data_IF_807918016539
#
_entry.id   IF_807918016539
#
_cell.length_a   1.000
_cell.length_b   1.000
_cell.length_c   1.000
_cell.angle_alpha   90.00
_cell.angle_beta   90.00
_cell.angle_gamma   90.00
#
_symmetry.space_group_name_H-M   'P 1'
#
loop_
_entity.id
_entity.type
_entity.pdbx_description
1 polymer ?
#
# COMPACT_ATOMS: atom_id res chain seq x y z
N UNK A 1 -20.55 -20.62 8.28
CA UNK A 1 -20.11 -18.99 9.21
C UNK A 1 -18.92 -18.81 8.78
N UNK A 2 -18.12 -19.20 7.63
CA UNK A 2 -16.62 -18.82 7.67
C UNK A 2 -16.81 -17.34 6.92
N UNK A 3 -17.49 -17.03 6.45
CA UNK A 3 -17.87 -15.58 5.52
C UNK A 3 -18.22 -14.24 6.86
N UNK A 4 -18.69 -15.00 7.77
CA UNK A 4 -18.78 -13.78 9.19
C UNK A 4 -17.95 -13.05 9.51
N UNK A 5 -16.75 -14.56 9.67
CA UNK A 5 -15.21 -14.39 9.77
C UNK A 5 -14.54 -13.65 8.84
N UNK A 6 -14.94 -13.87 7.61
CA UNK A 6 -14.10 -12.85 6.69
C UNK A 6 -14.34 -11.72 6.81
N UNK A 7 -15.76 -11.09 7.02
CA UNK A 7 -16.17 -9.88 7.11
C UNK A 7 -15.69 -9.39 8.37
N UNK A 8 -15.49 -10.27 9.12
CA UNK A 8 -14.77 -9.05 10.21
C UNK A 8 -13.06 -8.64 10.24
N UNK A 9 -12.61 -9.76 9.61
CA UNK A 9 -11.07 -9.72 8.97
C UNK A 9 -10.47 -8.65 8.21
N UNK A 10 -12.20 -8.28 7.64
CA UNK A 10 -12.20 -6.95 6.70
C UNK A 10 -12.48 -5.78 6.76
N UNK A 11 -13.28 -6.01 8.17
CA UNK A 11 -13.92 -4.75 8.46
C UNK A 11 -13.20 -3.83 9.16
N UNK A 12 -13.57 -2.84 8.93
CA UNK A 12 -12.65 -1.71 9.21
C UNK A 12 -13.37 -0.78 10.27
N UNK A 13 -12.25 -0.28 11.48
CA UNK A 13 -12.90 0.69 12.04
C UNK A 13 -12.84 1.70 11.91
N UNK A 14 -13.79 2.87 12.70
CA UNK A 14 -14.10 3.90 11.98
C UNK A 14 -13.02 4.82 11.59
N UNK A 15 -11.82 4.90 12.76
CA UNK A 15 -10.76 5.44 12.16
C UNK A 15 -10.69 4.85 10.81
N UNK A 16 -9.74 3.71 10.63
CA UNK A 16 -9.84 3.24 9.52
C UNK A 16 -10.20 3.51 8.03
N UNK A 17 -11.65 3.21 8.69
CA UNK A 17 -12.74 3.79 7.10
C UNK A 17 -12.09 5.09 6.75
N UNK A 18 -12.11 6.00 7.73
CA UNK A 18 -11.99 7.49 7.31
C UNK A 18 -10.76 7.75 6.64
N UNK A 19 -10.01 6.95 7.21
CA UNK A 19 -8.58 7.08 6.91
C UNK A 19 -8.44 6.70 5.00
N UNK A 20 -9.20 5.54 5.13
CA UNK A 20 -9.21 4.22 3.63
C UNK A 20 -9.59 5.20 2.71
N UNK A 21 -11.07 5.98 2.90
CA UNK A 21 -11.62 6.28 2.31
C UNK A 21 -10.74 8.06 1.83
N UNK A 22 -10.39 8.57 2.31
CA UNK A 22 -9.00 9.85 2.01
C UNK A 22 -8.03 9.19 0.98
N UNK A 23 -7.60 8.21 1.18
CA UNK A 23 -6.60 7.66 0.76
C UNK A 23 -7.23 6.75 -1.18
N UNK A 24 -8.03 6.34 -0.75
CA UNK A 24 -9.42 5.65 -2.03
C UNK A 24 -9.64 7.07 -2.84
N UNK A 25 -9.52 7.96 -2.39
CA UNK A 25 -10.14 9.14 -3.50
C UNK A 25 -9.16 10.06 -3.90
N UNK A 26 -7.84 9.95 -3.59
CA UNK A 26 -6.88 10.35 -4.33
C UNK A 26 -6.51 9.35 -4.88
N UNK A 27 -5.83 10.45 -6.14
CA UNK A 27 -5.46 9.21 -7.64
C UNK A 27 -3.97 9.34 -7.53
N UNK A 28 -3.40 10.29 -6.55
CA UNK A 28 -1.84 9.75 -6.41
C UNK A 28 -1.48 9.53 -4.90
N UNK A 29 -0.27 8.93 -4.81
CA UNK A 29 0.05 8.41 -3.04
C UNK A 29 0.11 9.73 -2.24
N UNK A 30 -0.91 9.58 -1.23
CA UNK A 30 -0.84 10.77 -0.48
C UNK A 30 0.40 10.63 0.58
N UNK A 31 1.15 11.33 1.05
CA UNK A 31 2.31 11.40 1.99
C UNK A 31 1.98 11.95 3.70
N UNK A 32 2.59 10.69 4.02
CA UNK A 32 1.39 10.85 5.90
C UNK A 32 1.23 11.73 6.59
N UNK A 33 1.90 13.22 6.31
CA UNK A 33 1.81 14.20 6.87
C UNK A 33 0.57 15.17 6.25
N UNK A 34 0.04 14.55 4.88
CA UNK A 34 -0.94 15.23 4.01
C UNK A 34 -1.91 14.41 5.10
N UNK A 35 -2.11 13.29 5.05
CA UNK A 35 -3.03 12.18 5.80
C UNK A 35 -3.73 12.66 6.96
N UNK A 36 -2.04 12.67 7.63
CA UNK A 36 -2.27 13.67 9.12
C UNK A 36 -3.32 14.74 9.30
N UNK A 37 -2.78 15.35 8.33
CA UNK A 37 -3.91 17.05 8.32
C UNK A 37 -4.94 17.06 7.97
N UNK A 38 -5.81 16.00 7.05
CA UNK A 38 -6.83 15.71 6.67
C UNK A 38 -7.55 15.48 7.66
N UNK A 39 -7.29 14.10 8.40
CA UNK A 39 -8.58 13.23 9.53
C UNK A 39 -8.03 14.56 10.24
N UNK A 40 -7.24 15.22 10.71
CA UNK A 40 -7.73 16.03 12.21
C UNK A 40 -8.74 16.88 11.64
N UNK A 41 -9.41 17.21 10.34
CA UNK A 41 -10.77 17.84 10.19
C UNK A 41 -11.86 16.75 10.79
N UNK A 42 -11.76 15.81 10.85
CA UNK A 42 -12.23 14.66 10.90
C UNK A 42 -12.51 14.17 11.83
N UNK A 43 -12.07 14.62 13.55
CA UNK A 43 -11.92 14.38 14.43
C UNK A 43 -11.23 13.11 15.34
N UNK A 44 -10.00 13.01 14.14
CA UNK A 44 -8.75 12.28 14.71
C UNK A 44 -7.56 13.14 14.56
N UNK A 45 -7.05 13.25 16.09
CA UNK A 45 -6.44 14.58 16.62
C UNK A 45 -5.38 13.45 16.60
N UNK A 46 -4.88 12.23 17.07
CA UNK A 46 -3.69 12.09 17.99
C UNK A 46 -2.81 11.05 16.42
N UNK A 47 -1.79 11.47 16.03
CA UNK A 47 -0.70 10.86 15.41
C UNK A 47 -0.68 9.77 15.18
N UNK A 48 -0.51 9.21 16.89
CA UNK A 48 -0.11 7.91 16.93
C UNK A 48 -1.57 6.73 16.33
N UNK A 49 -2.96 7.18 16.77
CA UNK A 49 -3.86 6.68 16.45
C UNK A 49 -4.00 5.94 14.60
N UNK A 50 -3.41 7.69 14.01
CA UNK A 50 -3.39 7.65 12.68
C UNK A 50 -2.20 6.90 11.87
N UNK A 51 -1.39 6.56 12.63
CA UNK A 51 -0.20 5.64 11.96
C UNK A 51 -0.60 4.18 12.45
N UNK A 52 -1.11 3.95 13.72
CA UNK A 52 -1.75 2.44 13.99
C UNK A 52 -2.63 1.85 12.74
N UNK A 53 -3.53 2.63 12.20
CA UNK A 53 -4.74 2.73 11.23
C UNK A 53 -3.62 2.29 10.17
N UNK A 54 -3.36 3.02 9.27
CA UNK A 54 -2.35 3.07 8.09
C UNK A 54 -1.20 1.96 8.58
N UNK A 55 -0.94 0.94 9.35
CA UNK A 55 -0.21 -0.10 9.87
C UNK A 55 -1.29 -1.04 9.27
N UNK A 56 -2.60 -1.03 9.67
CA UNK A 56 -3.37 -2.14 10.02
C UNK A 56 -3.90 -2.27 8.67
N UNK A 57 -4.25 -0.94 7.73
CA UNK A 57 -4.77 -1.00 6.57
C UNK A 57 -3.69 -1.97 5.32
N UNK A 58 -2.47 -1.70 6.03
CA UNK A 58 -1.47 -2.02 4.97
C UNK A 58 -1.08 -3.93 5.02
N UNK A 59 -1.39 -3.93 6.40
CA UNK A 59 -1.32 -5.69 6.95
C UNK A 59 -2.46 -6.10 6.07
N UNK A 60 -3.19 -5.48 5.97
CA UNK A 60 -4.90 -6.23 5.40
C UNK A 60 -5.02 -5.95 4.10
N UNK A 61 -3.53 -5.20 3.10
CA UNK A 61 -3.75 -5.40 1.44
C UNK A 61 -4.73 -4.14 1.33
N UNK A 62 -5.50 -3.20 2.40
CA UNK A 62 -6.15 -2.35 1.61
C UNK A 62 -5.29 -0.96 0.66
N UNK A 63 -4.61 -1.21 1.18
CA UNK A 63 -3.41 0.20 1.13
C UNK A 63 -1.48 -0.38 0.68
N UNK A 64 -1.23 0.37 0.07
CA UNK A 64 0.24 0.02 -0.02
C UNK A 64 0.76 1.24 0.44
N UNK A 65 2.09 1.29 1.08
CA UNK A 65 3.15 2.35 1.65
C UNK A 65 4.25 2.46 0.41
N UNK A 66 4.40 3.49 0.01
CA UNK A 66 5.89 3.63 -1.07
C UNK A 66 6.26 4.02 0.05
N UNK A 67 7.37 3.14 0.59
CA UNK A 67 8.79 3.18 1.18
C UNK A 67 9.33 4.83 1.39
N UNK A 68 9.92 4.63 0.11
CA UNK A 68 10.71 5.83 -0.52
C UNK A 68 10.23 7.22 -0.46
N UNK A 69 8.74 7.46 -0.43
CA UNK A 69 8.07 8.68 -0.47
C UNK A 69 7.57 8.84 0.78
N UNK A 70 7.78 8.00 1.96
CA UNK A 70 6.46 8.00 2.94
C UNK A 70 5.24 8.51 2.87
N UNK A 71 4.74 7.76 2.00
CA UNK A 71 3.51 8.10 1.27
C UNK A 71 2.40 6.55 0.72
N UNK A 72 1.16 6.64 0.73
CA UNK A 72 0.11 5.82 0.77
C UNK A 72 -0.58 5.60 -0.30
N UNK A 73 -1.06 4.67 -0.73
CA UNK A 73 -2.21 4.52 -2.27
C UNK A 73 -3.06 3.29 -2.34
N UNK A 74 -4.08 3.28 -2.13
CA UNK A 74 -5.13 2.28 -2.18
C UNK A 74 -4.89 1.45 -3.29
N UNK A 75 -5.12 0.15 -2.70
CA UNK A 75 -4.90 -0.95 -3.71
C UNK A 75 -6.46 -1.08 -4.70
N UNK A 76 -5.77 -1.36 -6.07
CA UNK A 76 -7.04 -1.23 -6.62
C UNK A 76 -6.83 -2.77 -7.71
N UNK A 77 -6.18 -3.58 -6.82
CA UNK A 77 -5.91 -5.24 -7.75
C UNK A 77 -6.80 -6.03 -6.73
N UNK A 78 -7.03 -7.03 -7.18
CA UNK A 78 -8.47 -7.59 -6.29
C UNK A 78 -7.24 -8.72 -5.73
N UNK A 79 -5.93 -8.97 -5.98
CA UNK A 79 -4.83 -9.83 -5.45
C UNK A 79 -4.23 -8.76 -4.42
N UNK A 80 -4.31 -7.81 -4.26
CA UNK A 80 -3.40 -7.23 -2.57
C UNK A 80 -4.05 -7.81 -1.93
N UNK A 81 -5.42 -8.09 -1.31
CA UNK A 81 -5.97 -8.68 0.34
C UNK A 81 -4.49 -9.99 0.22
N UNK A 82 -4.15 -10.34 -0.67
CA UNK A 82 -3.56 -11.80 -0.82
C UNK A 82 -2.26 -11.83 -1.18
N UNK A 83 -1.69 -11.17 -1.75
CA UNK A 83 -0.75 -10.64 -2.55
C UNK A 83 0.55 -10.29 -1.37
N UNK A 84 1.75 -11.34 -1.03
CA UNK A 84 2.54 -10.95 -0.25
C UNK A 84 4.42 -10.20 -0.73
N UNK A 85 3.96 -10.05 -2.28
CA UNK A 85 4.52 -9.48 -2.73
C UNK A 85 3.99 -7.88 -3.78
N UNK A 86 4.80 -6.73 -3.37
CA UNK A 86 4.62 -5.65 -4.20
C UNK A 86 5.46 -5.08 -4.81
N UNK A 87 5.10 -4.45 -5.99
CA UNK A 87 6.09 -4.21 -6.69
C UNK A 87 5.49 -2.47 -7.18
N UNK A 88 6.71 -1.60 -7.56
CA UNK A 88 5.90 0.04 -8.35
C UNK A 88 6.79 0.64 -8.95
N UNK A 89 6.28 1.05 -9.73
CA UNK A 89 7.09 1.93 -10.51
C UNK A 89 7.52 3.57 -10.27
N UNK A 90 8.29 3.73 -9.97
CA UNK A 90 8.24 5.26 -9.67
C UNK A 90 8.86 6.46 -10.42
N UNK A 91 8.22 7.27 -11.04
CA UNK A 91 8.98 8.69 -12.03
C UNK A 91 9.61 9.80 -10.75
N UNK A 92 10.88 9.37 -11.22
CA UNK A 92 11.78 10.56 -10.63
C UNK A 92 11.88 11.74 -10.16
N UNK A 93 10.94 12.26 -12.18
CA UNK A 93 10.31 13.91 -12.34
C UNK A 93 8.81 14.14 -11.51
N UNK A 94 8.09 13.18 -12.21
CA UNK A 94 6.59 14.13 -11.59
C UNK A 94 6.31 12.85 -10.50
N UNK A 95 6.66 12.41 -10.21
CA UNK A 95 6.30 11.09 -9.46
C UNK A 95 5.40 10.69 -8.86
N UNK A 96 5.27 9.97 -10.61
CA UNK A 96 3.90 9.25 -10.55
C UNK A 96 4.56 8.06 -9.84
N UNK A 97 3.11 7.27 -9.30
CA UNK A 97 3.32 5.59 -8.99
C UNK A 97 2.33 5.08 -10.01
N UNK A 98 3.18 3.63 -10.31
CA UNK A 98 2.50 2.92 -11.11
C UNK A 98 2.59 1.05 -10.34
N UNK A 99 1.01 0.54 -9.69
CA UNK A 99 1.34 -0.84 -9.34
C UNK A 99 1.78 -1.53 -10.57
N UNK A 100 3.05 -2.43 -10.47
CA UNK A 100 3.44 -3.47 -11.35
C UNK A 100 2.68 -4.75 -10.91
N UNK A 101 1.87 -5.20 -12.55
CA UNK A 101 0.91 -6.26 -12.15
C UNK A 101 1.69 -7.02 -13.26
N UNK A 102 2.76 -7.88 -12.88
CA UNK A 102 4.08 -9.22 -13.87
C UNK A 102 3.63 -10.17 -13.53
N UNK A 103 3.13 -11.30 -13.86
CA UNK A 103 2.81 -12.57 -13.49
C UNK A 103 4.23 -12.66 -13.77
N UNK A 104 5.00 -12.48 -14.45
CA UNK A 104 6.49 -13.15 -14.56
C UNK A 104 7.18 -12.55 -13.75
N UNK A 105 7.20 -11.31 -13.55
CA UNK A 105 7.97 -11.15 -11.96
C UNK A 105 7.55 -11.56 -11.08
N UNK A 106 6.43 -11.60 -10.67
CA UNK A 106 5.76 -12.53 -9.45
C UNK A 106 5.85 -13.96 -8.89
N UNK A 107 6.24 -14.53 -10.16
CA UNK A 107 6.44 -16.09 -10.54
C UNK A 107 8.20 -16.06 -10.45
N UNK A 108 8.84 -15.23 -10.61
CA UNK A 108 10.47 -15.17 -10.20
C UNK A 108 10.76 -15.06 -9.21
N UNK A 109 9.56 -14.19 -8.39
CA UNK A 109 10.16 -13.70 -6.80
C UNK A 109 9.84 -14.79 -5.63
N UNK A 110 8.48 -15.68 -6.19
CA UNK A 110 8.11 -16.73 -5.47
C UNK A 110 9.01 -17.36 -5.42
N UNK A 111 10.27 -18.06 -6.03
CA UNK A 111 10.96 -18.72 -6.21
C UNK A 111 12.31 -18.59 -6.13
N UNK A 112 12.38 -17.25 -5.70
CA UNK A 112 13.48 -16.29 -5.24
C UNK A 112 14.41 -17.09 -4.20
N UNK A 113 15.45 -17.43 -4.14
CA UNK A 113 16.17 -17.81 -3.08
C UNK A 113 17.75 -16.99 -3.22
N UNK A 114 17.99 -16.48 -1.82
CA UNK A 114 19.34 -15.29 -1.86
C UNK A 114 20.63 -17.51 -1.75
N UNK A 115 21.87 -16.80 -2.09
CA UNK A 115 22.60 -17.79 -1.47
C UNK A 115 22.73 -18.89 -0.20
N UNK A 116 22.05 -18.56 0.79
CA UNK A 116 22.01 -19.36 1.87
C UNK A 116 20.51 -19.61 2.11
N UNK A 117 19.91 -19.62 0.59
CA UNK A 117 18.30 -20.72 1.00
C UNK A 117 17.63 -19.55 1.67
N UNK A 118 17.40 -18.74 2.08
CA UNK A 118 16.32 -17.84 2.79
C UNK A 118 15.24 -17.77 2.02
N UNK A 119 14.40 -18.23 2.67
CA UNK A 119 12.89 -18.02 2.12
C UNK A 119 11.92 -16.75 2.82
N UNK A 120 12.25 -15.86 1.72
CA UNK A 120 10.84 -14.40 2.01
C UNK A 120 9.55 -14.80 1.85
N UNK A 121 8.86 -14.36 2.96
CA UNK A 121 7.32 -14.03 3.21
C UNK A 121 6.63 -13.21 2.67
N UNK A 122 7.48 -11.78 2.40
CA UNK A 122 7.00 -10.87 1.63
C UNK A 122 7.99 -9.88 1.15
N UNK A 123 7.79 -9.11 0.01
CA UNK A 123 8.47 -8.60 -0.96
C UNK A 123 8.05 -6.93 -1.13
N UNK A 124 8.71 -6.34 -1.57
CA UNK A 124 8.34 -4.43 -1.39
C UNK A 124 9.37 -3.81 -2.18
N UNK A 125 9.09 -3.47 -3.88
CA UNK A 125 9.80 -3.45 -4.90
C UNK A 125 9.63 -2.08 -5.39
N UNK A 126 10.44 -1.47 -5.48
CA UNK A 126 10.59 0.02 -6.09
C UNK A 126 11.23 0.30 -7.11
N UNK A 127 11.21 0.48 -8.24
CA UNK A 127 11.51 0.89 -9.28
C UNK A 127 11.63 2.63 -9.86
N UNK A 128 12.48 2.76 -9.61
CA UNK A 128 12.87 4.07 -10.30
C UNK A 128 13.43 4.70 -11.76
N UNK A 129 13.09 5.54 -12.19
CA UNK A 129 12.90 6.13 -13.43
C UNK A 129 12.24 6.75 -14.28
N UNK A 130 11.90 7.32 -15.44
CA UNK A 130 11.62 8.16 -15.88
C UNK A 130 10.08 7.25 -16.54
N UNK A 131 9.13 7.99 -16.43
CA UNK A 131 7.62 7.76 -17.22
C UNK A 131 7.83 8.27 -18.33
N UNK A 132 7.07 7.65 -19.51
CA UNK A 132 6.65 7.81 -20.80
C UNK A 132 6.27 9.75 -20.91
N UNK A 133 6.07 10.07 -19.97
CA UNK A 133 5.93 11.67 -20.27
C UNK A 133 7.37 12.62 -20.15
N UNK A 134 8.14 12.32 -19.18
CA UNK A 134 9.31 12.65 -18.59
C UNK A 134 10.67 12.20 -19.22
N UNK A 135 10.34 11.56 -20.37
CA UNK A 135 11.38 10.67 -20.66
C UNK A 135 11.82 11.35 -22.08
#
# INVERSE_FOLDING_TARGET
>A
MGISKIDKMHSLSKNQQIIFDIINKSTEPLKAYTILFNVQKKGIKAPLQVYRALDKLVEIGKIHKIESRNAFIACHNSSCQVAKATAFSICEICEKVTEISSASLSKYLTSFKDKDGMKYSKYNLEFFGLCKKCR
#
